data_IF_463011351718
#
_entry.id   IF_463011351718
#
_cell.length_a   1.000
_cell.length_b   1.000
_cell.length_c   1.000
_cell.angle_alpha   90.00
_cell.angle_beta   90.00
_cell.angle_gamma   90.00
#
_symmetry.space_group_name_H-M   'P 1'
#
loop_
_entity.id
_entity.type
_entity.pdbx_description
1 polymer ?
#
# COMPACT_ATOMS: atom_id res chain seq x y z
N UNK A 1 -6.12 -4.83 -16.48
CA UNK A 1 -5.41 -4.94 -15.72
C UNK A 1 -6.46 -5.69 -14.84
N UNK A 2 -6.21 -6.42 -13.86
CA UNK A 2 -6.53 -7.46 -12.90
C UNK A 2 -5.96 -7.57 -11.48
N UNK A 3 -6.90 -6.95 -10.70
CA UNK A 3 -6.40 -6.39 -9.16
C UNK A 3 -7.61 -8.15 -8.25
N UNK A 4 -6.50 -7.96 -7.32
CA UNK A 4 -6.83 -9.27 -5.86
C UNK A 4 -5.78 -8.65 -5.10
N UNK A 5 -6.69 -9.33 -4.09
CA UNK A 5 -6.06 -9.05 -2.29
C UNK A 5 -5.79 -9.81 -1.51
N UNK A 6 -5.05 -10.03 -1.00
CA UNK A 6 -4.27 -11.28 -0.03
C UNK A 6 -3.76 -10.82 1.28
N UNK A 7 -4.95 -9.83 1.76
CA UNK A 7 -4.09 -9.43 3.55
C UNK A 7 -3.71 -8.53 3.45
N UNK A 8 -3.68 -7.86 4.64
CA UNK A 8 -3.03 -6.69 4.77
C UNK A 8 -2.59 -5.94 3.65
N UNK A 9 -1.03 -5.86 3.47
CA UNK A 9 -0.79 -4.50 1.87
C UNK A 9 -0.71 -5.43 1.09
N UNK A 10 -0.94 -6.54 1.02
CA UNK A 10 -0.75 -7.61 -0.39
C UNK A 10 -1.76 -7.40 -1.37
N UNK A 11 -0.99 -6.80 -1.93
CA UNK A 11 -1.97 -6.73 -3.74
C UNK A 11 -1.07 -7.68 -4.68
N UNK A 12 -2.05 -8.04 -5.51
CA UNK A 12 -1.26 -8.39 -6.53
C UNK A 12 -1.99 -7.62 -7.97
N UNK A 13 -1.20 -7.36 -8.86
CA UNK A 13 -1.43 -6.70 -9.81
C UNK A 13 -1.56 -7.18 -11.25
N UNK A 14 -2.27 -7.38 -12.55
CA UNK A 14 -1.77 -8.82 -13.29
C UNK A 14 -1.86 -8.39 -14.47
N UNK A 15 -1.25 -7.61 -15.84
CA UNK A 15 -1.82 -7.26 -17.51
C UNK A 15 -1.21 -8.20 -18.40
N UNK A 16 -1.97 -9.14 -18.97
CA UNK A 16 -1.08 -9.70 -19.96
C UNK A 16 -0.10 -10.40 -19.36
N UNK A 17 0.72 -11.05 -19.60
CA UNK A 17 2.14 -11.71 -19.07
C UNK A 17 2.97 -10.82 -17.71
N UNK A 18 2.33 -10.18 -17.57
CA UNK A 18 3.23 -9.28 -16.39
C UNK A 18 2.27 -9.21 -15.12
N UNK A 19 2.77 -9.74 -13.99
CA UNK A 19 2.24 -9.61 -12.92
C UNK A 19 3.44 -8.53 -11.87
N UNK A 20 2.77 -7.65 -11.11
CA UNK A 20 3.39 -7.02 -9.99
C UNK A 20 2.83 -7.24 -8.85
N UNK A 21 3.34 -7.59 -7.51
CA UNK A 21 3.06 -7.60 -6.51
C UNK A 21 3.26 -6.46 -5.17
N UNK A 22 2.62 -5.93 -4.54
CA UNK A 22 2.52 -5.04 -3.82
C UNK A 22 2.35 -5.42 -2.45
N UNK A 23 3.59 -5.11 -1.32
CA UNK A 23 3.50 -5.66 -0.32
C UNK A 23 3.83 -7.30 0.19
N UNK A 24 4.53 -8.28 -0.59
CA UNK A 24 4.16 -9.46 -0.11
C UNK A 24 4.87 -9.64 1.16
N UNK A 25 3.72 -10.82 1.85
CA UNK A 25 4.15 -11.35 3.28
C UNK A 25 4.80 -12.41 2.99
N UNK A 26 5.56 -12.26 3.99
CA UNK A 26 6.63 -13.07 4.47
C UNK A 26 5.99 -14.32 4.68
N UNK A 27 6.94 -15.38 4.88
CA UNK A 27 6.57 -17.02 6.18
C UNK A 27 6.93 -16.56 7.81
N UNK A 28 7.56 -15.47 7.68
CA UNK A 28 7.72 -15.30 8.96
C UNK A 28 6.94 -14.30 9.28
N UNK A 29 5.87 -13.83 8.90
CA UNK A 29 4.78 -12.69 9.31
C UNK A 29 4.01 -13.81 10.06
N UNK A 30 3.34 -13.21 11.19
CA UNK A 30 2.48 -13.63 12.14
C UNK A 30 1.35 -13.23 12.43
N UNK A 31 0.81 -12.37 11.39
CA UNK A 31 -0.26 -11.45 11.06
C UNK A 31 -1.46 -11.98 10.33
N UNK A 32 -0.15 -12.28 8.83
CA UNK A 32 -1.34 -12.63 7.63
C UNK A 32 -0.31 -14.23 6.58
N UNK A 33 -1.11 -14.26 6.34
CA UNK A 33 -0.81 -15.71 5.14
C UNK A 33 0.30 -15.36 4.30
N UNK A 34 1.44 -16.35 4.24
CA UNK A 34 2.69 -16.14 3.40
C UNK A 34 1.71 -15.98 1.88
N UNK A 35 2.60 -15.11 1.13
CA UNK A 35 2.26 -14.90 -0.10
C UNK A 35 2.55 -16.07 -0.57
N UNK A 36 1.81 -16.72 -1.89
CA UNK A 36 1.64 -18.25 -2.65
C UNK A 36 1.41 -18.06 -4.22
N UNK A 37 1.95 -16.97 -4.93
CA UNK A 37 1.90 -16.89 -5.77
C UNK A 37 3.10 -16.28 -6.84
N UNK A 38 3.35 -16.61 -7.93
CA UNK A 38 4.52 -15.64 -8.78
C UNK A 38 4.64 -14.45 -9.34
N UNK A 39 5.27 -13.29 -9.06
CA UNK A 39 5.36 -12.41 -10.06
C UNK A 39 6.58 -11.94 -10.28
N UNK A 40 6.87 -10.84 -11.47
CA UNK A 40 7.82 -10.71 -12.06
C UNK A 40 8.75 -9.50 -11.17
N UNK A 41 7.47 -8.69 -10.88
CA UNK A 41 8.39 -7.73 -9.67
C UNK A 41 7.39 -7.12 -7.98
N UNK A 42 8.34 -7.43 -7.63
CA UNK A 42 8.03 -7.51 -6.17
C UNK A 42 8.14 -5.72 -5.44
N UNK A 43 7.47 -5.32 -4.88
CA UNK A 43 7.04 -3.89 -4.52
C UNK A 43 7.60 -4.17 -2.90
N UNK A 44 8.54 -3.59 -2.02
CA UNK A 44 8.53 -3.74 -0.87
C UNK A 44 8.20 -2.24 -0.26
N UNK A 45 7.05 -2.18 0.26
CA UNK A 45 7.04 -0.71 0.84
C UNK A 45 7.68 -0.53 2.55
N UNK A 46 7.77 -1.80 3.18
CA UNK A 46 8.41 -1.81 4.66
C UNK A 46 8.93 -3.04 5.10
N UNK A 47 10.31 -2.71 5.75
CA UNK A 47 11.19 -3.81 5.76
C UNK A 47 10.29 -4.22 7.23
N UNK A 48 9.73 -5.55 6.70
CA UNK A 48 8.49 -5.65 8.28
C UNK A 48 8.21 -7.18 7.75
N UNK A 49 8.00 -8.54 7.98
CA UNK A 49 7.72 -9.72 7.40
C UNK A 49 6.07 -9.47 6.61
N UNK A 50 5.45 -8.79 7.26
CA UNK A 50 4.04 -8.51 6.87
C UNK A 50 4.19 -7.89 5.60
N UNK A 51 4.91 -7.61 5.15
CA UNK A 51 5.18 -6.69 3.59
C UNK A 51 6.77 -6.95 2.82
N UNK A 52 7.59 -8.00 3.24
CA UNK A 52 8.61 -8.25 2.87
C UNK A 52 9.15 -9.51 2.75
N UNK A 53 8.04 -10.61 1.94
CA UNK A 53 8.27 -11.62 1.39
C UNK A 53 8.46 -11.84 -0.08
N UNK A 54 9.70 -10.98 -0.67
CA UNK A 54 9.92 -10.89 -2.00
C UNK A 54 10.22 -12.80 -2.53
N UNK A 55 10.57 -13.38 -1.24
CA UNK A 55 11.13 -15.11 -1.76
C UNK A 55 10.02 -15.50 -1.94
N UNK A 56 8.61 -15.66 -0.93
CA UNK A 56 7.64 -15.83 -0.99
C UNK A 56 6.99 -16.10 -3.00
N UNK A 57 7.46 -14.78 -3.57
CA UNK A 57 6.62 -14.36 -4.39
C UNK A 57 7.56 -15.14 -5.94
N UNK A 58 8.16 -15.70 -5.78
CA UNK A 58 8.94 -16.51 -6.54
C UNK A 58 8.28 -18.24 -7.18
N UNK A 59 7.93 -18.51 -7.79
CA UNK A 59 7.18 -19.61 -8.77
C UNK A 59 7.97 -20.15 -9.50
N UNK A 60 8.44 -21.66 -9.51
CA UNK A 60 9.11 -22.70 -10.48
C UNK A 60 11.01 -21.98 -11.07
N UNK A 61 10.87 -21.22 -11.75
CA UNK A 61 12.05 -20.64 -12.35
C UNK A 61 11.79 -18.68 -12.68
N UNK A 62 10.24 -18.45 -12.35
CA UNK A 62 10.14 -16.86 -11.89
C UNK A 62 10.78 -16.70 -10.48
N UNK A 63 11.76 -15.78 -10.68
CA UNK A 63 12.40 -14.80 -9.53
C UNK A 63 11.80 -13.39 -9.62
N UNK A 64 10.92 -12.64 -8.70
CA UNK A 64 10.62 -11.37 -9.08
C UNK A 64 11.58 -10.33 -9.11
N UNK A 65 11.93 -9.19 -10.26
CA UNK A 65 12.57 -8.25 -9.52
C UNK A 65 12.46 -7.31 -8.62
N UNK A 66 13.26 -7.37 -7.13
CA UNK A 66 12.73 -6.85 -6.08
C UNK A 66 12.96 -5.18 -6.04
N UNK A 67 12.31 -4.23 -6.10
CA UNK A 67 12.27 -2.93 -5.67
C UNK A 67 11.58 -2.71 -4.38
N UNK A 68 12.85 -2.34 -3.45
CA UNK A 68 12.90 -2.10 -2.00
C UNK A 68 13.65 -0.29 -1.68
N UNK A 69 12.85 0.20 -1.12
CA UNK A 69 13.16 1.43 -1.04
C UNK A 69 12.78 2.85 -1.88
N UNK A 70 12.96 4.42 -1.29
CA UNK A 70 12.47 4.71 -2.22
C UNK A 70 13.63 5.60 -3.26
N UNK A 71 13.01 5.88 -4.75
CA UNK A 71 13.82 5.86 -5.80
C UNK A 71 12.96 6.06 -6.62
N UNK A 72 14.07 6.50 -8.34
CA UNK A 72 13.53 5.97 -9.40
C UNK A 72 13.71 4.53 -10.12
N UNK A 73 13.11 3.68 -10.62
CA UNK A 73 13.55 2.72 -11.25
C UNK A 73 12.37 2.17 -12.22
N UNK A 74 13.38 1.47 -13.24
CA UNK A 74 12.68 0.90 -14.86
C UNK A 74 13.13 -0.49 -15.03
N UNK A 75 11.61 -1.28 -14.62
CA UNK A 75 11.36 -2.54 -14.89
C UNK A 75 10.64 -2.87 -15.70
N UNK A 76 11.35 -3.63 -16.90
CA UNK A 76 10.49 -4.46 -18.18
C UNK A 76 9.29 -2.83 -19.08
N UNK A 77 9.79 -1.67 -19.20
CA UNK A 77 9.43 -0.98 -19.53
C UNK A 77 8.48 -0.02 -17.78
N UNK A 78 8.27 -0.59 -17.03
CA UNK A 78 7.39 0.14 -16.28
C UNK A 78 7.97 1.00 -15.39
N UNK A 79 8.20 2.51 -15.31
CA UNK A 79 8.40 3.25 -14.71
C UNK A 79 7.97 3.26 -13.23
N UNK A 80 8.55 3.30 -12.25
CA UNK A 80 8.45 2.98 -10.53
C UNK A 80 8.86 4.25 -10.17
N UNK A 81 8.11 4.72 -9.10
CA UNK A 81 9.06 5.98 -8.40
C UNK A 81 8.54 5.60 -6.75
N UNK A 82 9.41 5.10 -6.10
CA UNK A 82 9.70 5.14 -4.67
C UNK A 82 9.52 6.95 -3.50
N UNK A 83 8.85 6.80 -3.11
CA UNK A 83 8.75 8.08 -1.98
C UNK A 83 9.33 7.32 -0.53
N UNK A 84 9.92 8.16 -0.16
CA UNK A 84 10.45 7.88 1.24
C UNK A 84 9.13 8.81 2.50
N UNK A 85 8.80 7.83 3.20
CA UNK A 85 7.91 8.38 4.61
C UNK A 85 7.71 7.37 5.52
N UNK A 86 7.43 7.81 6.45
CA UNK A 86 7.54 7.16 7.96
C UNK A 86 6.46 6.37 8.24
N UNK A 87 6.90 5.44 9.00
CA UNK A 87 6.14 4.35 9.48
C UNK A 87 6.76 3.84 10.99
N UNK A 88 5.52 3.67 11.84
CA UNK A 88 5.26 3.25 13.29
C UNK A 88 4.97 1.50 13.58
N UNK A 89 4.60 1.00 12.05
CA UNK A 89 3.93 -0.03 11.59
C UNK A 89 4.64 -1.37 12.70
N UNK A 90 4.68 -2.30 13.52
CA UNK A 90 5.04 -3.17 14.23
C UNK A 90 6.22 -2.86 14.79
N UNK A 91 6.39 -1.58 15.79
CA UNK A 91 7.09 -1.11 17.04
C UNK A 91 6.25 -0.97 17.86
N UNK A 92 7.29 -1.38 19.03
CA UNK A 92 6.41 -1.71 20.31
C UNK A 92 6.16 -0.40 20.63
N UNK A 93 5.24 0.22 21.27
CA UNK A 93 4.78 1.66 22.23
C UNK A 93 5.72 1.37 22.84
N UNK A 94 6.14 0.63 23.92
CA UNK A 94 6.29 0.75 24.86
C UNK A 94 7.98 1.21 24.84
N UNK A 95 8.61 0.93 23.59
CA UNK A 95 10.15 1.08 23.15
C UNK A 95 9.82 2.61 22.96
N UNK A 96 9.16 3.37 22.73
CA UNK A 96 9.00 4.93 22.49
C UNK A 96 9.50 5.46 24.15
N UNK A 97 9.43 4.87 25.58
CA UNK A 97 9.52 5.20 26.66
C UNK A 97 10.87 5.23 26.87
N UNK A 98 11.79 5.89 26.21
CA UNK A 98 13.13 6.18 26.63
C UNK A 98 13.34 6.99 27.86
N UNK A 99 12.79 6.75 29.13
CA UNK A 99 13.06 7.49 30.22
C UNK A 99 14.19 7.05 30.54
N UNK A 100 15.17 8.28 30.68
CA UNK A 100 16.63 8.17 31.04
C UNK A 100 17.83 8.31 30.62
N UNK A 101 17.86 9.45 29.70
CA UNK A 101 19.09 9.90 28.86
C UNK A 101 19.27 11.32 28.30
N UNK A 102 20.46 11.70 28.70
CA UNK A 102 20.27 12.90 29.03
C UNK A 102 20.29 13.97 27.61
N UNK A 103 19.75 15.35 27.69
CA UNK A 103 19.34 16.38 26.57
C UNK A 103 19.98 16.82 25.26
N UNK A 104 21.27 15.95 25.47
CA UNK A 104 22.28 16.25 24.01
C UNK A 104 21.86 15.46 22.66
N UNK A 105 21.03 14.66 22.31
CA UNK A 105 20.82 13.97 21.08
C UNK A 105 19.44 13.97 20.88
N UNK A 106 18.71 14.71 19.96
CA UNK A 106 17.41 14.78 19.54
C UNK A 106 17.86 13.87 18.47
N UNK A 107 17.84 12.68 18.92
CA UNK A 107 17.73 11.51 18.40
C UNK A 107 15.84 11.93 17.80
N UNK A 108 16.20 11.86 16.02
CA UNK A 108 14.63 11.61 15.48
C UNK A 108 13.75 10.30 16.38
N UNK A 109 12.40 9.98 16.85
CA UNK A 109 11.29 9.26 17.26
C UNK A 109 11.81 8.06 16.47
N UNK A 110 12.37 7.07 16.28
CA UNK A 110 12.18 5.97 15.65
C UNK A 110 11.34 5.24 14.76
N UNK A 111 11.00 6.09 13.68
CA UNK A 111 10.00 5.49 12.78
C UNK A 111 10.70 4.14 11.91
N UNK A 112 10.31 3.33 10.89
CA UNK A 112 10.94 3.01 9.82
C UNK A 112 10.43 3.55 9.04
N UNK A 113 11.52 3.20 7.72
CA UNK A 113 11.11 4.08 6.08
C UNK A 113 10.07 3.03 5.43
N UNK A 114 9.42 3.96 5.33
CA UNK A 114 7.95 2.96 4.96
C UNK A 114 8.17 3.61 3.27
N UNK A 115 8.06 2.96 1.98
CA UNK A 115 7.98 3.73 0.74
C UNK A 115 6.85 3.46 0.10
N UNK A 116 6.29 4.57 -0.39
CA UNK A 116 5.43 5.06 -1.01
C UNK A 116 5.63 4.62 -2.87
N UNK A 117 4.75 3.82 -3.20
CA UNK A 117 4.87 4.00 -4.80
C UNK A 117 4.02 4.16 -5.25
N UNK A 118 4.78 5.11 -6.66
CA UNK A 118 3.85 6.01 -8.07
C UNK A 118 4.50 4.34 -9.11
N UNK A 119 3.38 4.54 -9.82
CA UNK A 119 3.68 3.85 -11.20
C UNK A 119 2.30 3.99 -12.09
N UNK A 120 2.85 3.40 -13.43
CA UNK A 120 1.62 3.46 -14.45
C UNK A 120 1.56 1.72 -14.75
N UNK A 121 0.80 1.24 -14.80
CA UNK A 121 0.48 -0.47 -15.18
C UNK A 121 -0.91 -0.10 -15.78
N UNK A 122 -0.79 -0.93 -17.30
CA UNK A 122 -1.91 -1.15 -18.30
C UNK A 122 -2.88 0.17 -18.18
N UNK A 123 -2.10 0.97 -18.78
CA UNK A 123 -2.28 2.52 -18.91
C UNK A 123 -3.44 3.29 -17.30
N UNK A 124 -2.99 2.45 -16.56
CA UNK A 124 -3.56 2.98 -15.31
C UNK A 124 -2.56 3.79 -14.16
N UNK A 125 -2.92 4.64 -13.25
CA UNK A 125 -2.03 4.96 -12.53
C UNK A 125 -1.96 4.41 -11.37
N UNK A 126 -1.66 4.57 -10.58
CA UNK A 126 -1.36 3.59 -9.31
C UNK A 126 -0.59 4.12 -8.55
N UNK A 127 -0.84 4.42 -6.95
CA UNK A 127 -0.63 4.81 -6.09
C UNK A 127 -0.35 4.12 -4.87
N UNK A 128 0.41 3.46 -4.23
CA UNK A 128 0.23 2.11 -2.98
C UNK A 128 0.90 2.94 -1.94
N UNK A 129 0.25 3.46 -0.81
CA UNK A 129 0.85 4.09 0.06
C UNK A 129 1.49 2.99 1.27
N UNK A 130 1.35 2.00 1.60
CA UNK A 130 2.29 1.08 2.21
C UNK A 130 1.24 1.00 3.60
N UNK A 131 2.26 1.30 4.43
CA UNK A 131 2.18 1.16 5.67
C UNK A 131 2.04 2.97 6.35
N UNK A 132 1.92 3.24 5.80
CA UNK A 132 1.68 4.93 6.35
C UNK A 132 0.96 4.98 7.74
N UNK A 133 1.20 6.09 7.87
CA UNK A 133 0.42 6.38 9.79
C UNK A 133 0.37 8.02 9.81
N UNK A 134 0.37 8.60 8.77
CA UNK A 134 0.83 10.01 8.96
C UNK A 134 0.28 10.56 7.39
N UNK A 135 -0.59 11.45 7.50
CA UNK A 135 -1.41 12.31 6.35
C UNK A 135 -0.84 13.00 5.93
N UNK A 136 0.55 13.20 6.32
CA UNK A 136 1.31 14.25 5.45
C UNK A 136 2.38 13.53 4.14
N UNK A 137 2.31 14.05 3.00
CA UNK A 137 3.02 13.20 1.87
C UNK A 137 4.67 14.26 1.63
N UNK A 138 5.47 13.21 1.10
CA UNK A 138 6.31 14.00 0.37
C UNK A 138 5.88 14.91 -0.10
N UNK A 139 6.58 16.68 -0.98
CA UNK A 139 6.05 17.41 -2.02
C UNK A 139 6.08 16.90 -3.33
N UNK A 140 6.84 16.23 -3.60
CA UNK A 140 7.04 15.61 -5.00
C UNK A 140 5.89 14.54 -5.68
N UNK A 141 5.28 14.55 -4.32
CA UNK A 141 3.67 13.20 -4.14
C UNK A 141 2.54 14.42 -4.73
N UNK A 142 3.08 15.39 -4.03
CA UNK A 142 1.75 16.53 -4.29
C UNK A 142 1.99 16.98 -5.96
N UNK A 143 3.05 16.91 -6.12
CA UNK A 143 3.01 17.40 -7.70
C UNK A 143 2.59 16.62 -8.79
N UNK A 144 2.66 15.53 -8.59
CA UNK A 144 1.94 14.64 -9.54
C UNK A 144 0.80 14.42 -9.76
N UNK A 145 0.52 14.25 -10.99
CA UNK A 145 -1.12 13.36 -11.57
C UNK A 145 -2.12 13.15 -10.53
N UNK A 146 -3.36 13.14 -10.27
CA UNK A 146 -3.86 12.41 -9.86
C UNK A 146 -4.15 10.96 -10.06
N UNK A 147 -3.40 10.19 -9.17
CA UNK A 147 -3.72 8.91 -9.76
C UNK A 147 -5.21 8.33 -9.64
N UNK A 148 -5.30 7.22 -10.98
CA UNK A 148 -6.46 6.45 -11.34
C UNK A 148 -6.52 5.78 -10.13
N UNK A 149 -5.47 5.25 -9.53
CA UNK A 149 -6.38 4.15 -8.25
C UNK A 149 -5.63 4.57 -6.59
N UNK A 150 -5.71 4.55 -5.69
CA UNK A 150 -5.62 4.65 -4.60
C UNK A 150 -5.32 3.45 -3.94
N UNK A 151 -4.22 2.49 -2.78
CA UNK A 151 -4.35 1.47 -2.00
C UNK A 151 -4.32 2.57 -0.97
N UNK A 152 -5.14 2.23 -0.22
CA UNK A 152 -4.84 3.40 1.31
C UNK A 152 -5.04 2.32 2.74
N UNK A 153 -4.02 2.02 3.43
CA UNK A 153 -3.99 1.37 4.62
C UNK A 153 -5.57 1.89 5.85
N UNK A 154 -5.70 0.81 5.74
CA UNK A 154 -6.76 1.48 7.24
C UNK A 154 -7.35 0.27 8.46
N UNK A 155 -6.33 0.98 9.78
CA UNK A 155 -6.65 0.81 10.39
C UNK A 155 -6.41 0.83 11.94
N UNK A 156 -6.81 0.82 13.14
CA UNK A 156 -6.37 1.27 14.26
C UNK A 156 -5.02 0.64 14.87
N UNK A 157 -3.78 -0.30 14.37
CA UNK A 157 -2.87 0.14 14.77
C UNK A 157 -1.76 0.35 13.42
N UNK A 158 -0.93 0.98 13.84
CA UNK A 158 0.13 1.08 13.12
C UNK A 158 0.20 1.47 11.57
N UNK A 159 -0.67 1.72 11.25
CA UNK A 159 -1.33 2.83 9.95
C UNK A 159 -2.20 3.52 10.09
N UNK A 160 -2.59 4.24 9.20
CA UNK A 160 -3.83 5.32 9.06
C UNK A 160 -5.43 5.22 9.83
N UNK A 161 -5.27 5.80 10.47
CA UNK A 161 -6.51 5.58 11.24
C UNK A 161 -7.93 5.53 9.90
N UNK A 162 -9.03 5.26 10.42
CA UNK A 162 -10.09 5.13 9.46
C UNK A 162 -10.31 6.38 9.16
N UNK A 163 -10.43 7.65 9.67
CA UNK A 163 -10.66 9.46 9.52
C UNK A 163 -9.52 9.55 8.59
N UNK A 164 -8.40 9.31 9.12
CA UNK A 164 -7.34 9.87 8.61
C UNK A 164 -6.99 9.58 7.24
N UNK A 165 -7.18 7.86 7.00
CA UNK A 165 -7.15 7.44 5.58
C UNK A 165 -8.16 8.32 4.47
N UNK A 166 -9.03 8.35 5.35
CA UNK A 166 -10.68 8.66 4.35
C UNK A 166 -10.20 10.63 4.18
N UNK A 167 -9.32 11.42 5.19
CA UNK A 167 -8.77 12.72 4.73
C UNK A 167 -7.99 12.42 3.63
N UNK A 168 -6.68 11.43 3.80
CA UNK A 168 -5.49 11.63 2.77
C UNK A 168 -6.48 11.00 1.65
N UNK A 169 -7.34 10.32 1.30
CA UNK A 169 -8.13 9.77 0.36
C UNK A 169 -8.36 10.89 -0.63
N UNK A 170 -9.49 11.53 0.24
CA UNK A 170 -10.44 12.67 -0.58
C UNK A 170 -8.97 13.80 -1.14
N UNK A 171 -7.92 14.51 0.03
CA UNK A 171 -7.27 15.30 -0.96
C UNK A 171 -6.06 14.46 -2.03
N UNK A 172 -6.11 13.38 -2.30
CA UNK A 172 -5.27 12.65 -3.37
C UNK A 172 -6.10 12.75 -4.68
N UNK A 173 -7.92 12.87 -4.49
CA UNK A 173 -8.34 13.14 -5.59
C UNK A 173 -8.49 12.17 -6.06
N UNK A 174 -8.23 10.70 -5.97
CA UNK A 174 -7.79 9.56 -6.71
C UNK A 174 -9.20 9.09 -7.41
N UNK A 175 -9.46 8.46 -8.26
CA UNK A 175 -10.89 8.14 -9.02
C UNK A 175 -11.41 6.80 -8.64
N UNK A 176 -10.18 5.70 -7.71
CA UNK A 176 -10.75 4.65 -6.94
C UNK A 176 -10.10 4.87 -5.58
N UNK A 177 -10.61 4.73 -5.01
CA UNK A 177 -9.89 3.91 -3.44
C UNK A 177 -10.30 3.09 -2.97
N UNK A 178 -8.84 2.06 -3.13
CA UNK A 178 -9.03 0.67 -2.27
C UNK A 178 -8.01 0.52 -0.90
N UNK A 179 -9.04 0.13 0.46
CA UNK A 179 -8.63 0.45 1.22
C UNK A 179 -7.88 -1.23 1.35
N UNK A 180 -6.74 -1.00 2.25
CA UNK A 180 -5.42 -2.28 2.43
C UNK A 180 -5.68 -2.15 4.20
N UNK A 181 -5.08 -3.19 4.30
CA UNK A 181 -4.68 -3.58 6.41
C UNK A 181 -5.81 -3.75 7.10
N UNK A 182 -7.52 -3.38 6.55
CA UNK A 182 -8.32 -3.74 7.15
C UNK A 182 -8.86 -4.71 8.27
N UNK A 183 -9.34 -4.97 9.13
CA UNK A 183 -10.56 -5.57 9.97
C UNK A 183 -11.73 -5.19 9.67
N UNK A 184 -12.60 -5.97 9.97
CA UNK A 184 -14.00 -5.59 9.72
C UNK A 184 -14.40 -4.40 10.47
N UNK A 185 -13.91 -3.60 11.71
CA UNK A 185 -14.46 -2.85 12.62
C UNK A 185 -13.73 -1.21 11.77
N UNK A 186 -12.24 -1.43 11.31
CA UNK A 186 -11.86 -0.46 10.66
C UNK A 186 -12.50 0.11 9.17
N UNK A 187 -12.37 -0.90 8.75
CA UNK A 187 -13.40 -0.83 7.00
C UNK A 187 -14.69 -0.45 7.45
N UNK A 188 -15.81 -0.73 8.21
CA UNK A 188 -16.95 -0.42 8.33
C UNK A 188 -16.76 0.82 8.75
N UNK A 189 -15.69 1.44 10.16
CA UNK A 189 -15.63 3.35 10.22
C UNK A 189 -15.11 4.21 8.95
N UNK A 190 -14.09 3.66 8.21
CA UNK A 190 -13.88 4.03 7.23
C UNK A 190 -14.99 4.12 5.90
N UNK A 191 -15.66 3.48 5.36
CA UNK A 191 -16.59 3.32 4.67
C UNK A 191 -17.78 4.63 5.28
N UNK A 192 -18.32 4.44 6.37
CA UNK A 192 -18.91 5.42 6.94
C UNK A 192 -18.19 6.89 7.24
N UNK A 193 -17.33 7.37 7.16
CA UNK A 193 -16.62 8.23 7.04
C UNK A 193 -16.49 8.87 5.67
N UNK A 194 -16.54 7.88 4.75
CA UNK A 194 -16.52 8.16 3.34
C UNK A 194 -18.27 8.54 2.78
N UNK A 195 -18.79 8.19 3.27
CA UNK A 195 -20.35 7.66 2.47
C UNK A 195 -20.51 6.95 2.10
N UNK A 196 -19.98 5.78 1.78
CA UNK A 196 -19.64 4.31 0.89
C UNK A 196 -20.30 3.43 1.74
N UNK A 197 -21.19 3.65 2.91
CA UNK A 197 -21.78 2.62 3.46
C UNK A 197 -22.05 1.54 2.43
N UNK A 198 -22.31 1.30 1.28
CA UNK A 198 -22.68 0.57 0.31
C UNK A 198 -21.95 0.23 -0.69
N UNK A 199 -20.61 0.45 -0.39
CA UNK A 199 -19.14 -0.01 -1.31
C UNK A 199 -19.63 -1.36 -1.97
N UNK A 200 -18.99 -1.31 -3.09
CA UNK A 200 -18.98 -2.79 -3.94
C UNK A 200 -17.96 -3.46 -3.41
N UNK A 201 -18.12 -4.62 -2.86
CA UNK A 201 -17.17 -5.88 -2.33
C UNK A 201 -16.95 -7.16 -3.49
N UNK A 202 -15.70 -7.13 -3.51
CA UNK A 202 -15.26 -8.01 -4.93
C UNK A 202 -13.84 -8.77 -4.43
N UNK A 203 -13.84 -10.39 -4.41
CA UNK A 203 -12.78 -10.93 -4.59
C UNK A 203 -11.92 -10.73 -5.47
N UNK A 204 -12.49 -10.11 -6.83
CA UNK A 204 -11.58 -9.67 -8.11
C UNK A 204 -11.81 -8.61 -8.68
N UNK A 205 -11.11 -7.19 -8.88
CA UNK A 205 -11.43 -6.24 -9.69
C UNK A 205 -10.42 -5.92 -11.25
N UNK A 206 -11.61 -6.52 -12.23
CA UNK A 206 -10.85 -6.38 -13.53
C UNK A 206 -11.44 -4.78 -14.02
N UNK A 207 -10.15 -3.94 -14.48
CA UNK A 207 -10.18 -2.36 -14.63
C UNK A 207 -9.50 -2.27 -16.45
N UNK A 208 -10.16 -1.67 -17.05
CA UNK A 208 -9.68 -1.02 -18.03
C UNK A 208 -9.52 0.50 -17.87
N UNK A 209 -8.45 1.63 -18.81
CA UNK A 209 -8.49 2.88 -18.59
C UNK A 209 -10.42 3.29 -18.62
N UNK A 210 -10.85 3.02 -19.46
CA UNK A 210 -11.90 3.52 -19.55
C UNK A 210 -12.88 3.42 -18.95
N UNK A 211 -12.86 2.32 -17.99
CA UNK A 211 -14.12 1.76 -16.78
C UNK A 211 -13.72 3.29 -15.49
N UNK A 212 -12.80 3.61 -15.61
CA UNK A 212 -12.37 5.02 -14.43
C UNK A 212 -12.97 6.24 -14.77
N UNK A 213 -13.06 6.30 -16.25
CA UNK A 213 -14.02 8.23 -16.80
C UNK A 213 -14.69 8.23 -15.75
N UNK A 214 -14.78 9.42 -15.24
CA UNK A 214 -15.89 10.07 -14.27
C UNK A 214 -16.49 9.49 -13.41
N UNK A 215 -15.28 8.95 -12.65
CA UNK A 215 -15.04 8.65 -11.12
C UNK A 215 -14.46 9.30 -11.02
N UNK A 216 -14.84 9.97 -9.10
CA UNK A 216 -14.25 10.28 -8.23
C UNK A 216 -14.14 9.58 -6.95
N UNK A 217 -13.15 9.58 -7.01
CA UNK A 217 -13.37 9.18 -4.96
C UNK A 217 -14.37 8.31 -4.86
N UNK A 218 -14.45 7.18 -5.89
CA UNK A 218 -15.59 6.01 -5.58
C UNK A 218 -14.42 4.66 -4.97
N UNK A 219 -15.13 4.21 -3.84
CA UNK A 219 -14.61 3.15 -2.93
C UNK A 219 -14.94 1.94 -3.56
N UNK A 220 -13.76 0.76 -3.71
CA UNK A 220 -14.14 -0.63 -4.13
C UNK A 220 -13.42 -1.43 -2.91
N UNK A 221 -14.23 -2.24 -2.15
CA UNK A 221 -13.50 -3.22 -0.86
C UNK A 221 -12.97 -4.58 -1.93
N UNK A 222 -11.64 -4.68 -1.94
CA UNK A 222 -11.11 -6.09 -2.32
C UNK A 222 -11.01 -7.26 -1.38
N UNK A 223 -11.55 -8.27 -1.61
CA UNK A 223 -11.72 -9.38 -0.13
C UNK A 223 -10.79 -10.08 -0.55
N UNK A 224 -9.69 -11.07 0.71
CA UNK A 224 -9.08 -11.94 0.59
C UNK A 224 -9.43 -13.22 -0.03
#
# INVERSE_FOLDING_TARGET
MILTYHEGGCIRASAGDTTIVFGPVSKQSKNFKPTNFGADIALISLNHPDMNGADEASRGDKEPFIVSGPGEYEVSGIAIAGFSTKSTYGLDPSTNLGAGQPSSAKTSQGGRINTVYALTFDGISILYLGAIDETTLPTELSEMDEPDIVFVPVSAEGVLSPSDANKLAVNLEAKLVIPIFYDDKSLKQFLKEAGEEKAEVVEKLTLKPRDLAGKEGEVIVLMA
#
